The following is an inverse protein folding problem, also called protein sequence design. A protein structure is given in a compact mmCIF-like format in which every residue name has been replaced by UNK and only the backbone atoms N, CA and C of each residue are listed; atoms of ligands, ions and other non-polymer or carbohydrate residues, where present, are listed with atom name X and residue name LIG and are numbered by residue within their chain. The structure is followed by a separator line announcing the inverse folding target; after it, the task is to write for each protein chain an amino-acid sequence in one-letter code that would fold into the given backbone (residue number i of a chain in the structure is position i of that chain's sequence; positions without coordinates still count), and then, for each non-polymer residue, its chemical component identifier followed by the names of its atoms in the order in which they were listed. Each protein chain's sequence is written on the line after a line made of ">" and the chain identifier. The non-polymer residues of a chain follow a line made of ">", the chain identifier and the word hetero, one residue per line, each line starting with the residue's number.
data_IF_835476117647
#
_entry.id   IF_835476117647
#
_cell.length_a   1.000
_cell.length_b   1.000
_cell.length_c   1.000
_cell.angle_alpha   90.00
_cell.angle_beta   90.00
_cell.angle_gamma   90.00
#
_symmetry.space_group_name_H-M   'P 1'
#
loop_
_entity.id
_entity.type
_entity.pdbx_description
1 polymer ?
#
# COMPACT_ATOMS: atom_id res chain seq x y z
N UNK A 1 0.80 -21.84 4.76
CA UNK A 1 -0.56 -22.35 4.83
C UNK A 1 -1.54 -21.64 3.60
N UNK A 2 -2.52 -21.72 3.63
CA UNK A 2 -3.66 -21.55 2.48
C UNK A 2 -3.83 -19.63 2.77
N UNK A 3 -3.79 -19.32 3.53
CA UNK A 3 -4.02 -17.88 3.97
C UNK A 3 -2.69 -16.70 3.51
N UNK A 4 -1.79 -17.37 3.53
CA UNK A 4 -0.43 -16.45 2.76
C UNK A 4 -0.19 -16.90 1.39
N UNK A 5 -0.34 -18.24 0.66
CA UNK A 5 -0.98 -18.16 -0.74
C UNK A 5 -1.80 -17.53 -1.42
N UNK A 6 -2.85 -17.40 -0.75
CA UNK A 6 -4.19 -16.28 -0.94
C UNK A 6 -3.85 -14.81 -1.26
N UNK A 7 -2.81 -14.40 -0.04
CA UNK A 7 -2.76 -13.43 0.13
C UNK A 7 -1.34 -13.04 -1.35
N UNK A 8 -0.41 -13.83 -1.30
CA UNK A 8 0.74 -13.41 -2.34
C UNK A 8 0.04 -13.46 -3.64
N UNK A 9 -0.95 -14.69 -4.03
CA UNK A 9 -1.81 -14.61 -5.23
C UNK A 9 -2.19 -13.01 -5.54
N UNK A 10 -2.85 -12.16 -4.33
CA UNK A 10 -3.18 -11.45 -4.78
C UNK A 10 -2.83 -10.16 -4.48
N UNK A 11 -1.59 -9.94 -3.75
CA UNK A 11 -0.48 -9.58 -3.98
C UNK A 11 0.38 -9.14 -5.70
N UNK A 12 0.33 -10.39 -6.07
CA UNK A 12 1.14 -10.88 -7.34
C UNK A 12 0.29 -10.11 -8.81
N UNK A 13 -1.28 -10.35 -8.57
CA UNK A 13 -2.40 -10.53 -9.84
C UNK A 13 -2.54 -8.67 -9.73
N UNK A 14 -2.33 -8.22 -8.99
CA UNK A 14 -2.83 -7.07 -8.49
C UNK A 14 -1.77 -5.79 -8.52
N UNK A 15 -0.76 -6.52 -8.56
CA UNK A 15 0.77 -5.29 -8.58
C UNK A 15 0.84 -4.77 -7.49
N UNK A 16 0.38 -4.99 -5.99
CA UNK A 16 -0.05 -4.21 -5.02
C UNK A 16 1.52 -4.20 -4.32
N UNK A 17 1.82 -2.75 -4.35
CA UNK A 17 2.57 -2.54 -3.20
C UNK A 17 1.77 -2.29 -1.84
N UNK A 18 2.57 -2.47 -0.73
CA UNK A 18 2.62 -1.75 0.17
C UNK A 18 3.69 -1.28 1.48
N UNK A 19 3.42 -0.46 2.33
CA UNK A 19 4.23 0.34 3.04
C UNK A 19 4.10 0.07 4.66
N UNK A 20 5.57 -0.14 5.18
CA UNK A 20 5.27 -0.63 6.42
C UNK A 20 5.21 0.57 7.45
N UNK A 21 4.84 0.57 8.68
CA UNK A 21 4.39 1.84 8.96
C UNK A 21 5.24 1.89 10.23
N UNK A 22 6.18 0.59 10.62
CA UNK A 22 7.08 1.10 11.22
C UNK A 22 8.71 0.22 10.82
N UNK A 23 9.64 -0.33 11.66
CA UNK A 23 10.86 -0.49 10.55
C UNK A 23 11.04 -1.60 9.68
N UNK A 24 10.20 -2.19 8.97
CA UNK A 24 10.06 -2.76 7.92
C UNK A 24 10.35 -4.44 8.88
N UNK A 25 10.31 -4.74 10.09
CA UNK A 25 10.81 -5.64 10.86
C UNK A 25 9.51 -6.23 11.55
N UNK A 26 8.47 -5.96 11.38
CA UNK A 26 7.43 -6.96 12.06
C UNK A 26 7.55 -8.31 11.67
N UNK A 27 7.09 -8.81 13.00
CA UNK A 27 6.83 -9.91 13.50
C UNK A 27 5.74 -10.58 12.91
N UNK A 28 5.81 -12.12 11.93
CA UNK A 28 4.30 -12.37 11.63
C UNK A 28 4.56 -13.63 11.93
N UNK A 29 3.49 -14.00 12.40
CA UNK A 29 2.78 -15.37 13.37
C UNK A 29 2.02 -15.47 12.53
N UNK A 30 0.75 -16.82 13.24
CA UNK A 30 -0.39 -17.11 12.53
C UNK A 30 -1.34 -15.98 13.12
N UNK A 31 -1.87 -15.22 14.17
CA UNK A 31 -2.80 -14.51 14.43
C UNK A 31 -2.96 -12.90 14.21
N UNK A 32 -1.48 -12.45 13.98
CA UNK A 32 -1.04 -11.16 13.75
C UNK A 32 -0.33 -10.54 12.36
N UNK A 33 -0.64 -12.14 10.88
CA UNK A 33 0.10 -11.51 9.99
C UNK A 33 -0.83 -10.78 9.68
N UNK A 34 -2.01 -10.40 9.52
CA UNK A 34 -2.59 -9.35 9.05
C UNK A 34 -2.23 -7.79 9.35
N UNK A 35 -1.48 -8.21 10.22
CA UNK A 35 -1.00 -6.19 10.83
C UNK A 35 -0.36 -5.67 9.96
N UNK A 36 0.58 -6.23 9.17
CA UNK A 36 1.15 -5.65 7.99
C UNK A 36 1.83 -6.52 7.20
N UNK A 37 1.30 -5.86 6.17
CA UNK A 37 0.84 -6.34 4.61
C UNK A 37 2.72 -6.43 3.81
N UNK A 38 3.18 -5.11 4.03
CA UNK A 38 4.56 -5.09 3.68
C UNK A 38 5.50 -6.08 4.22
N UNK A 39 5.36 -6.47 5.51
CA UNK A 39 6.33 -7.53 6.18
C UNK A 39 5.95 -8.99 5.78
N UNK A 40 4.90 -8.93 5.76
CA UNK A 40 4.16 -10.31 5.30
C UNK A 40 4.70 -10.65 3.75
N UNK A 41 4.52 -9.85 3.26
CA UNK A 41 4.64 -10.12 1.58
C UNK A 41 6.53 -10.57 1.59
N UNK A 42 7.28 -9.40 2.00
CA UNK A 42 8.92 -9.72 2.21
C UNK A 42 9.44 -11.26 3.26
N UNK A 43 8.09 -11.16 4.02
CA UNK A 43 8.26 -13.09 4.73
C UNK A 43 7.96 -14.09 3.58
N UNK A 44 7.12 -13.77 2.70
CA UNK A 44 6.88 -14.91 1.72
C UNK A 44 7.77 -15.18 0.73
N UNK A 45 8.60 -14.33 0.22
CA UNK A 45 9.36 -13.89 -0.61
C UNK A 45 10.73 -14.50 0.27
N UNK A 46 10.77 -14.49 1.38
CA UNK A 46 11.86 -15.04 2.12
C UNK A 46 11.88 -16.28 1.97
N UNK A 47 10.70 -16.41 2.06
CA UNK A 47 10.45 -18.47 2.53
C UNK A 47 9.91 -18.67 0.96
N UNK A 48 10.57 -18.08 -0.03
CA UNK A 48 10.91 -18.36 -1.55
C UNK A 48 9.93 -18.67 -2.15
N UNK A 49 8.19 -17.99 -2.14
CA UNK A 49 7.37 -17.27 -3.12
C UNK A 49 7.93 -16.59 -4.12
N UNK A 50 7.62 -17.16 -5.46
CA UNK A 50 7.83 -16.82 -6.70
C UNK A 50 6.91 -16.14 -7.14
N UNK A 51 7.03 -14.67 -7.29
CA UNK A 51 5.94 -14.16 -8.42
C UNK A 51 5.59 -14.54 -9.51
N UNK A 52 7.30 -14.47 -10.26
CA UNK A 52 6.72 -15.50 -11.98
C UNK A 52 6.12 -16.69 -11.95
N UNK A 53 6.38 -17.36 -10.88
CA UNK A 53 4.95 -18.71 -10.74
C UNK A 53 3.54 -18.46 -10.30
N UNK A 54 3.41 -16.89 -10.38
CA UNK A 54 1.91 -16.75 -10.08
C UNK A 54 1.20 -16.07 -11.38
N UNK A 55 0.32 -17.47 -11.93
CA UNK A 55 -0.08 -17.32 -13.68
C UNK A 55 -1.03 -16.48 -13.56
N UNK A 56 -1.18 -15.34 -14.45
CA UNK A 56 -2.09 -14.11 -14.99
C UNK A 56 -3.62 -14.73 -14.85
N UNK A 57 -3.66 -16.01 -14.63
CA UNK A 57 -5.16 -17.05 -14.65
C UNK A 57 -5.45 -17.24 -15.92
N UNK A 58 -6.55 -18.63 -15.89
CA UNK A 58 -7.22 -18.83 -16.92
C UNK A 58 -8.50 -17.89 -16.68
N UNK A 59 -8.63 -17.45 -17.90
CA UNK A 59 -10.33 -16.90 -18.14
C UNK A 59 -11.34 -18.02 -18.16
N UNK A 60 -11.89 -17.95 -16.60
CA UNK A 60 -13.28 -19.01 -16.39
C UNK A 60 -13.94 -17.46 -16.86
N UNK A 61 -15.24 -18.57 -17.25
CA UNK A 61 -16.65 -17.39 -17.19
C UNK A 61 -17.06 -16.63 -15.96
N UNK A 62 -17.10 -15.57 -15.84
CA UNK A 62 -17.25 -14.51 -14.72
C UNK A 62 -18.58 -14.83 -14.14
N UNK A 63 -19.02 -15.38 -12.84
CA UNK A 63 -20.07 -15.67 -11.97
C UNK A 63 -19.66 -16.06 -10.36
N UNK A 64 -18.19 -15.89 -10.09
CA UNK A 64 -17.68 -15.90 -8.29
C UNK A 64 -16.91 -16.10 -7.75
N UNK A 65 -16.33 -14.23 -7.98
CA UNK A 65 -15.26 -13.47 -7.39
C UNK A 65 -15.09 -11.84 -7.26
N UNK A 66 -16.27 -11.47 -6.92
CA UNK A 66 -16.54 -10.13 -6.63
C UNK A 66 -15.90 -9.94 -5.39
N UNK A 67 -15.65 -10.48 -4.46
CA UNK A 67 -15.14 -10.15 -2.93
C UNK A 67 -13.41 -9.65 -2.96
N UNK A 68 -12.68 -10.44 -3.56
CA UNK A 68 -11.33 -10.14 -3.33
C UNK A 68 -11.15 -8.91 -4.24
N UNK A 69 -11.78 -7.70 -5.28
CA UNK A 69 -11.39 -6.94 -5.49
C UNK A 69 -12.40 -5.42 -4.87
N UNK A 70 -12.90 -5.76 -3.99
CA UNK A 70 -13.40 -4.65 -2.73
C UNK A 70 -12.18 -3.88 -1.69
N UNK A 71 -11.84 -4.92 -1.30
CA UNK A 71 -10.82 -4.41 -0.41
C UNK A 71 -9.40 -3.75 -0.80
N UNK A 72 -9.36 -3.94 -1.95
CA UNK A 72 -7.87 -3.14 -2.11
C UNK A 72 -8.26 -1.70 -2.45
N UNK A 73 -9.72 -1.76 -3.38
CA UNK A 73 -9.98 -0.26 -3.88
C UNK A 73 -10.20 0.95 -2.50
N UNK A 74 -10.35 0.39 -1.44
CA UNK A 74 -10.19 1.39 -0.61
C UNK A 74 -9.08 1.47 0.43
N UNK A 75 -8.35 0.91 0.00
CA UNK A 75 -6.83 1.05 0.45
C UNK A 75 -6.35 2.43 -0.62
N UNK A 76 -5.60 2.20 -1.41
CA UNK A 76 -5.51 3.31 -2.53
C UNK A 76 -6.32 4.24 -2.55
N UNK A 77 -7.85 4.90 -2.11
CA UNK A 77 -8.57 5.74 -2.01
C UNK A 77 -8.27 6.50 -1.03
N UNK A 78 -8.12 5.16 0.20
CA UNK A 78 -7.24 6.31 1.52
C UNK A 78 -6.49 7.05 1.67
N UNK A 79 -5.01 5.87 0.76
CA UNK A 79 -3.67 7.06 0.74
C UNK A 79 -3.95 8.21 -0.25
N UNK A 80 -4.44 7.99 -1.14
CA UNK A 80 -4.41 9.49 -1.81
C UNK A 80 -5.26 10.29 -1.65
N UNK A 81 -6.27 9.93 -0.57
CA UNK A 81 -6.50 11.10 0.22
C UNK A 81 -5.84 11.48 1.38
N UNK A 82 -4.92 10.56 2.19
CA UNK A 82 -3.81 11.30 3.14
C UNK A 82 -3.00 12.14 2.38
N UNK A 83 -2.51 11.92 1.10
CA UNK A 83 -1.70 12.58 0.13
C UNK A 83 -2.69 14.08 0.17
N UNK A 84 -3.20 13.76 -0.43
CA UNK A 84 -4.11 15.72 -1.23
C UNK A 84 -4.35 15.73 0.00
N UNK A 85 -4.79 15.82 1.26
CA UNK A 85 -4.69 16.75 2.49
C UNK A 85 -3.24 17.02 3.09
N UNK A 86 -2.29 16.26 2.90
CA UNK A 86 -1.15 17.06 3.28
C UNK A 86 -0.49 18.11 2.54
N UNK A 87 -1.02 17.45 0.76
CA UNK A 87 -0.85 18.78 0.15
C UNK A 87 -1.34 19.79 0.25
N UNK A 88 -2.19 20.05 0.26
CA UNK A 88 -3.32 21.20 0.77
C UNK A 88 -3.18 21.94 1.65
N UNK A 89 -2.19 20.92 3.16
CA UNK A 89 -2.02 21.57 4.51
C UNK A 89 -0.46 22.56 3.76
N UNK A 90 0.53 21.89 2.75
CA UNK A 90 1.66 22.30 2.86
C UNK A 90 1.72 23.47 2.07
N UNK A 91 1.09 23.86 1.07
CA UNK A 91 0.51 24.62 0.21
C UNK A 91 -0.23 26.11 1.00
N UNK A 92 -1.36 25.26 2.20
CA UNK A 92 -1.69 26.88 3.25
C UNK A 92 -0.45 27.08 3.95
N UNK A 93 0.50 26.08 4.22
CA UNK A 93 1.77 26.87 5.38
C UNK A 93 2.56 27.67 3.66
N UNK A 94 2.45 27.43 2.98
CA UNK A 94 3.52 27.96 2.11
C UNK A 94 3.16 29.50 1.33
N UNK A 95 1.95 30.09 2.24
CA UNK A 95 1.14 31.27 1.49
C UNK A 95 1.30 32.39 3.38
N UNK A 96 2.13 31.18 4.36
CA UNK A 96 2.23 32.61 5.21
C UNK A 96 3.56 33.35 5.77
N UNK A 97 4.54 32.95 4.55
CA UNK A 97 5.80 33.41 4.66
C UNK A 97 6.00 34.55 3.06
N UNK A 98 5.41 35.77 2.88
CA UNK A 98 6.26 36.69 2.41
C UNK A 98 7.26 37.64 2.73
N UNK A 99 7.89 36.69 2.05
CA UNK A 99 9.81 37.97 2.33
C UNK A 99 9.50 39.22 1.94
N UNK A 100 8.86 39.87 2.83
CA UNK A 100 9.38 41.37 2.42
C UNK A 100 10.83 42.04 2.52
N UNK A 101 10.98 42.25 1.57
CA UNK A 101 12.54 42.66 1.42
C UNK A 101 12.18 44.24 1.27
N UNK A 102 11.53 45.36 1.36
CA UNK A 102 11.81 46.45 1.04
C UNK A 102 11.41 47.34 2.76
N UNK A 103 12.40 47.31 3.66
CA UNK A 103 12.71 48.15 4.49
C UNK A 103 13.90 48.62 4.97
N UNK A 104 14.90 48.69 4.11
CA UNK A 104 16.24 49.14 4.64
C UNK A 104 16.87 50.47 3.53
N UNK A 105 16.08 51.17 3.41
CA UNK A 105 16.30 52.36 2.86
C UNK A 105 15.28 53.59 3.04
N UNK A 106 15.07 53.56 4.19
CA UNK A 106 15.49 55.22 4.63
C UNK A 106 15.50 55.26 6.39
#
# INVERSE_FOLDING_TARGET
>A
CEGCKGFFKRTVRKDLTYVCRNEKSCTIDERHRNRCQYCRYQKCLSKGMKREAVQEGRQRTKEHDNSDEIECIDHFHNVQNVITYKATLAAEEAVEYPIDLEGFYH
#
